data_IF_809537174906
#
_entry.id   IF_809537174906
#
_cell.length_a   1.000
_cell.length_b   1.000
_cell.length_c   1.000
_cell.angle_alpha   90.00
_cell.angle_beta   90.00
_cell.angle_gamma   90.00
#
_symmetry.space_group_name_H-M   'P 1'
#
loop_
_entity.id
_entity.type
_entity.pdbx_description
1 polymer ?
#
# COMPACT_ATOMS: atom_id res chain seq x y z
N UNK A 1 -3.54 6.03 19.30
CA UNK A 1 -3.13 5.36 17.86
C UNK A 1 -3.66 6.48 17.36
N UNK A 2 -2.59 6.23 15.78
CA UNK A 2 -2.63 6.93 14.62
C UNK A 2 -3.62 6.11 13.75
N UNK A 3 -4.76 7.43 13.43
CA UNK A 3 -5.67 6.07 12.52
C UNK A 3 -4.97 5.77 10.89
N UNK A 4 -5.62 4.60 10.86
CA UNK A 4 -4.98 3.81 9.85
C UNK A 4 -5.91 4.40 8.61
N UNK A 5 -5.28 5.04 7.25
CA UNK A 5 -5.90 4.93 6.03
C UNK A 5 -6.00 4.44 4.79
N UNK A 6 -6.62 4.08 3.61
CA UNK A 6 -6.38 3.16 2.97
C UNK A 6 -6.54 4.13 1.65
N UNK A 7 -6.03 4.05 0.47
CA UNK A 7 -6.55 4.81 -0.80
C UNK A 7 -7.13 3.59 -1.53
N UNK A 8 -8.65 4.17 -2.07
CA UNK A 8 -9.51 3.35 -2.24
C UNK A 8 -9.85 3.54 -3.99
N UNK A 9 -10.10 2.43 -4.67
CA UNK A 9 -10.20 2.50 -6.25
C UNK A 9 -11.40 1.53 -6.52
N UNK A 10 -11.92 2.08 -7.04
CA UNK A 10 -13.28 1.13 -7.84
C UNK A 10 -13.32 1.22 -9.15
N UNK A 11 -13.16 -0.13 -9.03
CA UNK A 11 -12.85 -0.52 -10.78
C UNK A 11 -11.62 -0.07 -11.78
N UNK A 12 -10.70 0.29 -10.68
CA UNK A 12 -9.00 1.11 -11.27
C UNK A 12 -9.21 2.73 -10.77
N UNK A 13 -10.46 3.37 -10.66
CA UNK A 13 -10.34 4.57 -10.45
C UNK A 13 -10.30 5.09 -9.08
N UNK A 14 -9.30 5.85 -9.04
CA UNK A 14 -9.27 6.41 -7.58
C UNK A 14 -10.18 7.10 -6.86
N UNK A 15 -10.82 6.97 -5.50
CA UNK A 15 -11.72 7.20 -5.05
C UNK A 15 -11.32 8.53 -4.13
N UNK A 16 -10.49 8.10 -3.57
CA UNK A 16 -10.03 8.88 -2.03
C UNK A 16 -8.96 7.87 -1.51
N UNK A 17 -9.14 8.73 -0.12
CA UNK A 17 -8.33 7.97 0.83
C UNK A 17 -8.99 8.12 2.44
N UNK A 18 -9.37 6.99 2.80
CA UNK A 18 -10.14 6.91 4.00
C UNK A 18 -9.73 5.75 5.03
N UNK A 19 -10.38 6.04 6.28
CA UNK A 19 -10.29 5.22 7.48
C UNK A 19 -11.03 3.83 7.34
N UNK A 20 -10.71 2.80 7.69
CA UNK A 20 -11.45 1.20 7.68
C UNK A 20 -13.29 2.12 8.39
N UNK A 21 -13.08 2.80 9.41
CA UNK A 21 -14.72 3.55 9.59
C UNK A 21 -15.22 4.23 8.93
N UNK A 22 -14.46 4.62 7.96
CA UNK A 22 -15.22 6.11 7.03
C UNK A 22 -15.86 4.83 5.49
N UNK A 23 -15.08 3.87 5.55
CA UNK A 23 -15.29 3.00 4.74
C UNK A 23 -16.43 2.34 4.97
N UNK A 24 -16.50 1.58 5.96
CA UNK A 24 -17.52 0.61 6.76
C UNK A 24 -19.22 1.59 6.46
N UNK A 25 -18.81 3.22 6.70
CA UNK A 25 -19.82 3.99 6.62
C UNK A 25 -19.97 3.76 5.11
N UNK A 26 -19.61 4.29 4.21
CA UNK A 26 -19.61 4.08 2.55
C UNK A 26 -19.78 3.21 1.55
N UNK A 27 -19.10 2.04 2.37
CA UNK A 27 -19.99 0.81 1.39
C UNK A 27 -20.10 -0.33 2.38
N UNK A 28 -20.71 0.16 3.87
CA UNK A 28 -21.24 -0.86 4.34
C UNK A 28 -20.56 -2.71 4.28
N UNK A 29 -18.83 -2.79 4.51
CA UNK A 29 -18.35 -3.51 4.31
C UNK A 29 -17.99 -3.49 5.98
N UNK A 30 -17.31 -4.76 6.62
CA UNK A 30 -16.83 -5.42 7.65
C UNK A 30 -15.76 -4.30 8.04
N UNK A 31 -15.17 -3.48 9.67
CA UNK A 31 -13.98 -3.11 9.48
C UNK A 31 -12.93 -4.09 9.23
N UNK A 32 -12.84 -5.08 9.18
CA UNK A 32 -11.04 -6.12 8.72
C UNK A 32 -11.19 -5.93 7.29
N UNK A 33 -12.39 -5.30 6.33
CA UNK A 33 -12.27 -6.33 5.27
C UNK A 33 -11.49 -5.18 4.14
N UNK A 34 -11.19 -3.86 4.75
CA UNK A 34 -10.08 -3.18 3.94
C UNK A 34 -8.80 -3.55 4.27
N UNK A 35 -8.33 -4.50 5.36
CA UNK A 35 -6.56 -4.57 5.57
C UNK A 35 -6.53 -6.35 4.92
N UNK A 36 -7.54 -6.91 5.17
CA UNK A 36 -7.92 -8.08 4.46
C UNK A 36 -7.40 -8.42 3.04
N UNK A 37 -8.17 -7.63 2.66
CA UNK A 37 -8.32 -7.29 1.00
C UNK A 37 -6.93 -6.50 0.65
N UNK A 38 -6.35 -5.46 1.22
CA UNK A 38 -5.35 -5.17 1.22
C UNK A 38 -4.25 -5.52 0.97
N UNK A 39 -3.75 -6.54 2.10
CA UNK A 39 -2.42 -7.90 2.07
C UNK A 39 -3.18 -8.42 1.08
N UNK A 40 -4.18 -9.48 0.07
CA UNK A 40 -4.19 -9.96 -0.68
C UNK A 40 -4.22 -9.79 -1.78
N UNK A 41 -4.07 -8.26 -2.32
CA UNK A 41 -4.21 -7.78 -3.19
C UNK A 41 -5.68 -8.04 -3.99
N UNK A 42 -6.51 -8.48 -3.23
CA UNK A 42 -7.79 -8.75 -3.57
C UNK A 42 -8.73 -7.61 -3.94
N UNK A 43 -9.86 -7.78 -4.88
CA UNK A 43 -11.23 -7.04 -5.32
C UNK A 43 -12.51 -7.44 -4.60
N UNK A 44 -12.51 -5.88 -2.98
CA UNK A 44 -13.57 -6.50 -2.53
C UNK A 44 -14.88 -6.46 -3.52
N UNK A 45 -15.57 -7.34 -3.72
CA UNK A 45 -16.69 -7.37 -4.21
C UNK A 45 -16.59 -6.97 -5.62
N UNK A 46 -15.08 -7.79 -6.42
CA UNK A 46 -14.73 -7.78 -7.36
C UNK A 46 -14.93 -6.23 -7.69
N UNK A 47 -14.63 -5.48 -7.38
CA UNK A 47 -15.08 -4.07 -8.00
C UNK A 47 -14.13 -3.02 -7.01
N UNK A 48 -14.22 -3.04 -5.49
CA UNK A 48 -12.87 -1.76 -5.34
C UNK A 48 -11.71 -2.75 -4.26
N UNK A 49 -10.74 -2.01 -4.65
CA UNK A 49 -9.09 -2.09 -4.48
C UNK A 49 -8.96 -1.15 -3.11
N UNK A 50 -8.42 -2.00 -1.99
CA UNK A 50 -8.01 -0.89 -1.02
C UNK A 50 -6.47 -1.24 -1.13
N UNK A 51 -5.59 -0.30 -0.75
CA UNK A 51 -4.47 0.10 -0.73
C UNK A 51 -3.76 0.81 0.29
N UNK A 52 -3.40 -0.28 1.77
CA UNK A 52 -3.11 0.36 2.88
C UNK A 52 -2.02 2.14 2.59
N UNK A 53 -2.80 3.08 3.16
CA UNK A 53 -1.91 4.01 3.02
C UNK A 53 -0.60 3.55 4.28
N UNK A 54 0.46 2.74 3.71
CA UNK A 54 1.94 2.61 4.71
C UNK A 54 2.20 4.19 4.83
N UNK A 55 1.95 4.99 6.09
CA UNK A 55 2.87 5.42 6.89
C UNK A 55 3.87 5.12 7.00
N UNK A 56 5.22 4.55 5.75
CA UNK A 56 5.86 3.52 6.19
C UNK A 56 6.65 3.49 7.39
N UNK A 57 6.44 2.46 7.50
CA UNK A 57 6.91 1.80 8.59
C UNK A 57 8.35 2.18 9.29
N UNK A 58 8.15 2.83 10.31
CA UNK A 58 9.91 3.24 10.71
C UNK A 58 10.83 3.86 9.98
N UNK A 59 10.92 3.70 8.69
CA UNK A 59 11.87 4.56 8.20
C UNK A 59 11.30 5.56 6.82
N UNK A 60 11.82 6.74 7.36
CA UNK A 60 11.82 7.85 5.85
C UNK A 60 12.30 7.05 4.45
N UNK A 61 11.61 8.07 3.69
CA UNK A 61 11.68 7.97 2.32
C UNK A 61 13.10 7.65 1.63
N UNK A 62 13.97 8.76 2.44
CA UNK A 62 15.39 8.53 2.37
C UNK A 62 15.75 6.93 2.36
N UNK A 63 15.43 6.44 4.04
CA UNK A 63 15.66 4.92 4.05
C UNK A 63 15.75 4.00 3.24
N UNK A 64 14.23 4.27 2.64
CA UNK A 64 14.03 3.47 1.93
C UNK A 64 14.47 4.09 0.19
N UNK A 65 14.74 5.09 0.12
CA UNK A 65 16.12 4.68 -1.24
C UNK A 65 17.23 4.68 -1.07
N UNK A 66 18.03 4.00 0.29
CA UNK A 66 19.56 3.98 0.40
C UNK A 66 18.99 2.43 0.52
N UNK A 67 17.98 1.99 0.83
CA UNK A 67 18.03 0.32 0.54
C UNK A 67 17.55 0.15 -1.12
N UNK A 68 16.67 0.59 -1.30
CA UNK A 68 16.96 0.58 -2.80
C UNK A 68 17.81 0.42 -3.67
N UNK A 69 18.64 1.33 -3.30
CA UNK A 69 19.96 2.01 -4.44
C UNK A 69 20.87 0.79 -3.70
N UNK A 70 21.05 0.71 -2.72
CA UNK A 70 22.05 -0.90 -2.17
C UNK A 70 21.60 -1.81 -2.74
N UNK A 71 21.16 -1.98 -2.88
CA UNK A 71 20.04 -3.51 -3.59
C UNK A 71 20.37 -3.15 -5.41
N UNK A 72 20.30 -2.16 -5.80
CA UNK A 72 20.14 -1.85 -7.60
C UNK A 72 22.20 -1.91 -7.24
N UNK A 73 22.62 -1.40 -6.67
CA UNK A 73 23.88 -1.57 -6.94
C UNK A 73 24.48 -3.08 -6.64
N UNK A 74 24.08 -3.56 -6.11
CA UNK A 74 24.12 -4.95 -5.72
C UNK A 74 24.25 -5.62 -7.05
N UNK A 75 22.87 -5.55 -7.51
CA UNK A 75 22.32 -6.25 -8.95
C UNK A 75 23.56 -5.94 -9.98
N UNK A 76 23.54 -4.69 -10.09
CA UNK A 76 24.65 -4.01 -11.19
C UNK A 76 26.08 -4.39 -11.19
N UNK A 77 26.26 -4.61 -10.22
CA UNK A 77 28.19 -5.27 -9.30
C UNK A 77 28.17 -6.87 -10.19
N UNK A 78 26.98 -7.54 -9.98
CA UNK A 78 26.97 -8.87 -10.09
C UNK A 78 26.53 -9.04 -11.51
N UNK A 79 25.94 -7.75 -12.04
CA UNK A 79 25.83 -8.15 -13.44
C UNK A 79 27.15 -7.27 -14.28
N UNK A 80 28.16 -7.34 -13.55
CA UNK A 80 29.42 -6.41 -14.57
C UNK A 80 29.52 -5.03 -14.58
N UNK A 81 28.02 -4.50 -14.82
CA UNK A 81 27.72 -3.30 -15.45
C UNK A 81 28.25 -1.97 -14.36
N UNK A 82 28.85 -2.50 -13.57
CA UNK A 82 29.73 -1.15 -12.52
C UNK A 82 30.67 -2.19 -11.28
N UNK A 83 31.58 -1.27 -11.75
CA UNK A 83 32.80 -1.98 -10.68
C UNK A 83 32.99 -1.31 -8.96
#
# INVERSE_FOLDING_TARGET
MRPVYYKVFDQGRYMGTYTATELQTMLHCGRQVPREYAADCRRYRGRYNFVLVNDSAGLSLQELAEAWDSERLRILRAAGRIT
#
